data_IF_100559114850
#
_entry.id   IF_100559114850
#
_cell.length_a   1.000
_cell.length_b   1.000
_cell.length_c   1.000
_cell.angle_alpha   90.00
_cell.angle_beta   90.00
_cell.angle_gamma   90.00
#
_symmetry.space_group_name_H-M   'P 1'
#
loop_
_entity.id
_entity.type
_entity.pdbx_description
1 polymer ?
#
# COMPACT_ATOMS: atom_id res chain seq x y z
N UNK A 1 -20.70 -3.39 -0.50
CA UNK A 1 -20.10 -3.80 -1.49
C UNK A 1 -18.38 -4.26 -1.12
N UNK A 2 -18.24 -3.29 -1.72
CA UNK A 2 -16.49 -3.41 -2.03
C UNK A 2 -15.77 -3.60 -1.16
N UNK A 3 -15.99 -3.60 0.33
CA UNK A 3 -15.03 -3.70 1.78
C UNK A 3 -14.93 -5.03 1.88
N UNK A 4 -15.97 -5.91 2.13
CA UNK A 4 -16.23 -7.20 2.06
C UNK A 4 -15.09 -7.80 1.10
N UNK A 5 -15.08 -7.64 -0.14
CA UNK A 5 -14.02 -8.60 -0.97
C UNK A 5 -12.69 -8.32 -0.57
N UNK A 6 -12.39 -7.02 0.44
CA UNK A 6 -10.89 -7.01 0.30
C UNK A 6 -10.71 -7.90 1.80
N UNK A 7 -11.57 -8.27 2.76
CA UNK A 7 -11.23 -9.29 3.64
C UNK A 7 -11.28 -10.44 3.26
N UNK A 8 -12.26 -10.90 2.15
CA UNK A 8 -12.29 -12.27 2.08
C UNK A 8 -10.83 -12.30 1.09
N UNK A 9 -10.16 -11.67 0.39
CA UNK A 9 -8.92 -11.55 -0.58
C UNK A 9 -7.75 -11.87 0.60
N UNK A 10 -7.78 -11.53 1.67
CA UNK A 10 -6.88 -11.71 2.91
C UNK A 10 -6.93 -12.90 3.75
N UNK A 11 -7.90 -13.09 4.01
CA UNK A 11 -8.51 -14.22 4.30
C UNK A 11 -8.18 -15.61 3.71
N UNK A 12 -8.50 -15.38 2.38
CA UNK A 12 -8.22 -16.81 1.32
C UNK A 12 -6.75 -16.94 1.49
N UNK A 13 -5.50 -16.01 1.80
CA UNK A 13 -4.52 -16.07 1.78
C UNK A 13 -4.02 -16.44 2.99
N UNK A 14 -4.49 -16.34 4.22
CA UNK A 14 -3.78 -16.18 5.52
C UNK A 14 -3.14 -17.14 6.21
N UNK A 15 -2.04 -17.32 6.37
CA UNK A 15 -1.44 -18.28 6.74
C UNK A 15 -0.79 -19.16 5.68
N UNK A 16 -1.65 -18.61 4.25
CA UNK A 16 -0.85 -20.26 3.46
C UNK A 16 0.03 -19.33 2.23
N UNK A 17 -0.23 -18.05 2.11
CA UNK A 17 0.55 -17.47 1.31
C UNK A 17 0.75 -16.02 1.31
N UNK A 18 1.82 -15.36 0.67
CA UNK A 18 2.36 -13.67 1.37
C UNK A 18 1.66 -12.55 0.49
N UNK A 19 1.59 -11.79 0.93
CA UNK A 19 1.03 -10.55 0.05
C UNK A 19 2.02 -9.70 0.22
N UNK A 20 2.15 -8.70 -1.20
CA UNK A 20 2.67 -7.51 -1.26
C UNK A 20 1.39 -6.52 -1.16
N UNK A 21 1.83 -5.43 -0.34
CA UNK A 21 0.79 -3.65 -0.46
C UNK A 21 1.79 -2.75 -0.30
N UNK A 22 1.22 -2.20 -1.60
CA UNK A 22 1.84 -0.69 -1.91
C UNK A 22 1.30 0.63 -1.81
N UNK A 23 1.41 1.42 -0.53
CA UNK A 23 0.64 2.50 -0.33
C UNK A 23 1.18 3.59 -0.22
N UNK A 24 0.71 4.82 -0.40
CA UNK A 24 0.85 6.27 -0.30
C UNK A 24 0.49 6.63 1.07
N UNK A 25 -0.46 6.24 1.47
CA UNK A 25 -0.51 6.42 3.18
C UNK A 25 0.24 5.65 4.28
N UNK A 26 0.28 6.24 5.14
CA UNK A 26 1.24 5.72 6.56
C UNK A 26 0.57 4.81 6.81
N UNK A 27 0.93 3.37 7.54
CA UNK A 27 0.03 2.11 7.75
C UNK A 27 -1.06 2.92 9.22
N UNK A 28 -0.45 4.13 9.67
CA UNK A 28 -1.50 4.24 10.94
C UNK A 28 -2.88 5.08 9.98
N UNK A 29 -3.31 5.07 9.09
CA UNK A 29 -3.96 5.69 8.58
C UNK A 29 -5.00 4.91 8.10
N UNK A 30 -4.61 3.19 7.70
CA UNK A 30 -4.92 2.02 7.15
C UNK A 30 -6.65 2.12 7.57
N UNK A 31 -6.46 2.24 8.80
CA UNK A 31 -7.78 2.00 9.94
C UNK A 31 -8.93 2.91 9.40
N UNK A 32 -8.42 4.15 9.57
CA UNK A 32 -9.41 5.56 9.21
C UNK A 32 -9.61 5.08 7.85
N UNK A 33 -9.12 4.46 6.80
CA UNK A 33 -8.83 4.48 5.32
C UNK A 33 -10.27 3.33 5.02
N UNK A 34 -9.82 2.24 5.95
CA UNK A 34 -10.54 1.16 5.30
C UNK A 34 -12.19 1.46 6.68
N UNK A 35 -12.08 2.14 7.52
CA UNK A 35 -13.61 2.79 7.94
C UNK A 35 -14.40 2.12 8.86
N UNK A 36 -14.94 0.67 8.14
CA UNK A 36 -15.58 -0.10 9.09
C UNK A 36 -15.03 -0.53 10.26
N UNK A 37 -14.76 -0.08 11.57
CA UNK A 37 -14.07 -0.63 12.49
C UNK A 37 -14.35 -1.92 12.39
N UNK A 38 -14.68 -3.05 12.75
CA UNK A 38 -14.52 -4.48 12.63
C UNK A 38 -13.76 -4.96 11.08
N UNK A 39 -14.44 -4.71 10.25
CA UNK A 39 -13.79 -4.78 8.77
C UNK A 39 -11.88 -4.61 8.84
N UNK A 40 -11.96 -3.47 9.55
CA UNK A 40 -10.53 -2.75 9.69
C UNK A 40 -9.48 -3.43 10.63
N UNK A 41 -10.35 -3.45 11.53
CA UNK A 41 -9.53 -4.75 12.59
C UNK A 41 -8.98 -5.87 12.22
N UNK A 42 -10.19 -6.58 11.80
CA UNK A 42 -9.78 -8.05 11.11
C UNK A 42 -8.45 -7.96 10.04
N UNK A 43 -8.91 -6.90 9.16
CA UNK A 43 -8.23 -6.46 8.00
C UNK A 43 -6.19 -6.69 8.77
N UNK A 44 -6.46 -5.30 9.26
CA UNK A 44 -5.15 -4.99 10.12
C UNK A 44 -4.47 -5.89 11.06
N UNK A 45 -5.54 -6.59 11.53
CA UNK A 45 -4.97 -8.00 12.53
C UNK A 45 -4.33 -8.75 11.68
N UNK A 46 -4.41 -9.15 10.57
CA UNK A 46 -4.20 -10.06 9.40
C UNK A 46 -2.75 -9.66 8.97
N UNK A 47 -2.99 -8.85 8.03
CA UNK A 47 -2.34 -7.72 7.31
C UNK A 47 -0.37 -7.85 8.03
N UNK A 48 -0.78 -6.62 9.07
CA UNK A 48 0.26 -6.20 10.25
C UNK A 48 0.94 -7.17 10.99
N UNK A 49 0.46 -7.88 11.73
CA UNK A 49 0.73 -8.56 12.96
C UNK A 49 1.76 -9.98 12.54
N UNK A 50 2.21 -10.21 10.89
CA UNK A 50 3.05 -10.80 10.55
C UNK A 50 4.36 -10.23 9.19
N UNK A 51 3.99 -8.73 9.18
CA UNK A 51 4.29 -7.90 7.97
C UNK A 51 5.86 -7.36 8.07
N UNK A 52 6.59 -7.15 6.95
CA UNK A 52 8.02 -6.69 6.99
C UNK A 52 7.51 -5.58 6.66
N UNK A 53 7.62 -4.41 7.19
CA UNK A 53 7.35 -2.38 6.64
C UNK A 53 8.66 -2.16 6.52
N UNK A 54 8.33 -1.58 5.03
CA UNK A 54 9.48 -0.96 4.11
C UNK A 54 9.26 0.44 4.01
N UNK A 55 9.57 1.53 4.72
CA UNK A 55 9.47 3.07 4.32
C UNK A 55 10.14 3.10 3.04
N UNK A 56 9.33 3.43 2.16
CA UNK A 56 10.13 4.19 0.87
C UNK A 56 10.24 5.35 0.87
N UNK A 57 11.75 6.52 0.71
CA UNK A 57 11.45 7.40 0.50
C UNK A 57 12.65 8.35 -0.42
N UNK A 58 12.41 9.16 -0.81
CA UNK A 58 13.59 9.84 -1.96
C UNK A 58 12.16 10.30 -2.58
N UNK A 59 12.06 11.02 -3.81
CA UNK A 59 11.98 11.93 -4.77
C UNK A 59 11.14 10.59 -5.90
N UNK A 60 10.21 10.77 -6.60
CA UNK A 60 10.03 10.12 -7.83
C UNK A 60 10.70 10.10 -8.77
N UNK A 61 10.92 8.62 -8.67
CA UNK A 61 12.05 7.92 -10.43
C UNK A 61 11.53 9.12 -11.36
N UNK A 62 10.04 8.52 -11.83
CA UNK A 62 9.93 9.67 -12.83
C UNK A 62 10.15 10.84 -13.12
N UNK A 63 10.42 11.97 -11.53
CA UNK A 63 10.95 13.11 -12.12
C UNK A 63 12.06 13.35 -12.23
N UNK A 64 12.56 12.35 -11.73
CA UNK A 64 14.17 11.69 -11.82
C UNK A 64 14.69 11.38 -13.18
N UNK A 65 13.44 11.12 -14.20
CA UNK A 65 13.70 10.05 -15.72
C UNK A 65 13.21 11.58 -16.75
N UNK A 66 11.94 12.35 -16.17
CA UNK A 66 11.94 13.31 -16.88
C UNK A 66 12.73 15.01 -17.18
N UNK A 67 13.62 14.50 -15.84
CA UNK A 67 14.75 15.78 -16.11
C UNK A 67 15.81 15.42 -16.95
N UNK A 68 15.89 14.37 -17.56
CA UNK A 68 16.21 13.96 -19.19
C UNK A 68 15.84 14.67 -20.47
N UNK A 69 14.93 15.11 -19.81
CA UNK A 69 14.16 15.55 -21.58
C UNK A 69 14.01 17.73 -21.74
N UNK A 70 14.43 17.79 -20.33
CA UNK A 70 14.32 19.45 -20.24
C UNK A 70 15.83 19.93 -21.02
N UNK A 71 16.88 19.43 -21.25
CA UNK A 71 17.88 20.11 -21.61
C UNK A 71 18.52 19.90 -23.36
N UNK A 72 17.01 19.49 -24.04
CA UNK A 72 17.20 19.23 -25.35
C UNK A 72 16.13 20.71 -25.56
N UNK A 73 15.76 21.36 -25.01
CA UNK A 73 15.31 22.98 -25.26
C UNK A 73 16.26 23.63 -25.52
N UNK A 74 17.81 23.77 -25.24
CA UNK A 74 18.36 25.26 -25.78
C UNK A 74 19.44 24.53 -26.88
N UNK A 75 19.07 24.66 -27.79
CA UNK A 75 19.81 25.00 -29.27
C UNK A 75 19.46 25.61 -30.38
#
# INVERSE_FOLDING_TARGET
QQRGDLLELIDARYGYKSHIIISQLPQENWHEMIGESTHADAILDRLIHGSIKLNLKGESIRKQLNKLTDDDQLS
#
